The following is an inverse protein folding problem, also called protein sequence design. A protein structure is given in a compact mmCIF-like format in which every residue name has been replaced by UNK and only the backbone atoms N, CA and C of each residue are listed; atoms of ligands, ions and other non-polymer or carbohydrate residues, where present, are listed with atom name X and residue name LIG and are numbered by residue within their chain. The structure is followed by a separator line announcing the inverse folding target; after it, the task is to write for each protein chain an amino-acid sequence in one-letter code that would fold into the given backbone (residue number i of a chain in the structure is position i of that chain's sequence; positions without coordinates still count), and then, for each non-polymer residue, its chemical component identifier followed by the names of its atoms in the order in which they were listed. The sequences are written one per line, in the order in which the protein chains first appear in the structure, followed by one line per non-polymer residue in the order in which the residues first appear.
data_IF_346290693642
#
_entry.id   IF_346290693642
#
_cell.length_a   1.000
_cell.length_b   1.000
_cell.length_c   1.000
_cell.angle_alpha   90.00
_cell.angle_beta   90.00
_cell.angle_gamma   90.00
#
_symmetry.space_group_name_H-M   'P 1'
#
loop_
_entity.id
_entity.type
_entity.pdbx_description
1 polymer ?
#
# COMPACT_ATOMS: atom_id res chain seq x y z
N UNK A 1 -0.25 1.33 7.13
CA UNK A 1 -0.34 0.06 8.54
C UNK A 1 -1.52 1.16 9.71
N UNK A 2 -1.53 2.43 9.49
CA UNK A 2 -2.50 3.45 10.81
C UNK A 2 -3.73 3.06 10.00
N UNK A 3 -4.13 3.28 8.85
CA UNK A 3 -5.74 2.46 8.84
C UNK A 3 -5.54 1.12 8.25
N UNK A 4 -4.61 0.90 7.39
CA UNK A 4 -4.83 -0.47 6.97
C UNK A 4 -4.87 -1.54 8.52
N UNK A 5 -4.07 -1.87 9.32
CA UNK A 5 -4.02 -2.83 10.37
C UNK A 5 -5.97 -3.06 11.06
N UNK A 6 -6.10 -1.95 11.55
CA UNK A 6 -7.46 -1.72 12.45
C UNK A 6 -8.60 -1.94 11.60
N UNK A 7 -8.36 -1.59 10.19
CA UNK A 7 -8.96 -2.42 9.02
C UNK A 7 -9.11 -3.70 8.83
N UNK A 8 -7.94 -4.44 8.28
CA UNK A 8 -8.03 -5.65 8.45
C UNK A 8 -8.41 -6.94 9.57
N UNK A 9 -8.11 -6.22 10.82
CA UNK A 9 -8.87 -6.95 12.33
C UNK A 9 -10.56 -7.00 11.72
N UNK A 10 -10.75 -5.70 11.12
CA UNK A 10 -12.43 -5.73 11.19
C UNK A 10 -12.70 -6.96 10.15
N UNK A 11 -11.87 -6.84 9.07
CA UNK A 11 -12.23 -7.52 8.03
C UNK A 11 -12.26 -9.24 8.09
N UNK A 12 -11.03 -9.38 9.00
CA UNK A 12 -11.28 -10.80 9.57
C UNK A 12 -12.50 -10.93 10.76
N UNK A 13 -12.91 -9.83 11.16
CA UNK A 13 -14.12 -10.34 11.95
C UNK A 13 -15.49 -10.40 11.46
N UNK A 14 -15.52 -9.61 10.79
CA UNK A 14 -16.69 -9.89 9.33
C UNK A 14 -16.25 -11.26 8.59
N UNK A 15 -15.10 -11.47 8.11
CA UNK A 15 -14.94 -12.46 7.39
C UNK A 15 -14.99 -12.17 5.56
N UNK A 16 -14.79 -10.68 5.57
CA UNK A 16 -14.92 -10.53 3.91
C UNK A 16 -14.32 -11.63 3.55
N UNK A 17 -12.53 -11.05 3.65
CA UNK A 17 -11.65 -12.63 2.44
C UNK A 17 -12.11 -14.18 2.73
N UNK A 18 -13.28 -14.54 3.74
CA UNK A 18 -13.73 -15.99 3.33
C UNK A 18 -15.09 -15.71 2.58
N UNK A 19 -15.23 -14.51 2.50
CA UNK A 19 -16.74 -14.52 1.40
C UNK A 19 -16.22 -14.82 -0.05
N UNK A 20 -15.01 -14.49 -0.31
CA UNK A 20 -14.11 -14.52 -1.61
C UNK A 20 -13.50 -15.61 -1.76
N UNK A 21 -13.88 -17.03 -0.83
CA UNK A 21 -13.85 -18.23 -1.08
C UNK A 21 -11.98 -18.60 -0.43
N UNK A 22 -11.35 -17.32 0.04
CA UNK A 22 -9.88 -17.63 0.92
C UNK A 22 -9.89 -18.06 2.12
N UNK A 23 -9.46 -18.89 2.03
CA UNK A 23 -9.28 -19.85 3.56
C UNK A 23 -8.42 -18.58 4.51
N UNK A 24 -8.86 -18.65 5.91
CA UNK A 24 -8.24 -17.79 6.58
C UNK A 24 -6.62 -17.99 6.99
N UNK A 25 -6.44 -19.50 7.13
CA UNK A 25 -4.94 -19.17 6.91
C UNK A 25 -3.89 -18.31 5.94
N UNK A 26 -4.37 -18.68 4.69
CA UNK A 26 -3.98 -17.70 3.62
C UNK A 26 -4.04 -16.47 3.65
N UNK A 27 -5.36 -15.98 4.07
CA UNK A 27 -5.70 -14.54 4.45
C UNK A 27 -4.65 -13.74 5.29
N UNK A 28 -4.41 -14.78 6.41
CA UNK A 28 -3.31 -14.19 7.80
C UNK A 28 -2.55 -14.19 6.87
N UNK A 29 -1.34 -14.87 6.16
CA UNK A 29 -0.20 -15.26 5.75
C UNK A 29 0.01 -14.03 4.57
N UNK A 30 -0.93 -13.91 3.23
CA UNK A 30 -1.11 -12.98 2.58
C UNK A 30 -0.78 -11.54 3.72
N UNK A 31 -1.10 -11.18 4.40
CA UNK A 31 -1.57 -9.90 5.30
C UNK A 31 0.18 -9.41 6.02
N UNK A 32 0.53 -10.77 6.53
CA UNK A 32 1.59 -10.44 7.32
C UNK A 32 2.68 -10.53 6.17
N UNK A 33 2.86 -10.47 4.88
CA UNK A 33 3.97 -10.73 3.88
C UNK A 33 3.74 -9.23 3.41
N UNK A 34 2.42 -8.94 3.39
CA UNK A 34 1.84 -7.30 3.20
C UNK A 34 2.61 -6.72 3.87
N UNK A 35 2.66 -6.63 5.56
CA UNK A 35 3.17 -5.77 6.23
C UNK A 35 5.02 -5.87 6.31
N UNK A 36 4.76 -7.05 6.03
CA UNK A 36 6.82 -7.31 5.78
C UNK A 36 7.30 -6.54 4.34
N UNK A 37 6.64 -6.75 3.42
CA UNK A 37 7.08 -5.86 2.21
C UNK A 37 6.91 -4.17 2.83
N UNK A 38 6.04 -4.34 3.34
CA UNK A 38 5.72 -2.59 3.79
C UNK A 38 6.82 -1.49 4.55
N UNK A 39 7.02 -2.58 5.53
CA UNK A 39 8.23 -2.15 6.61
C UNK A 39 9.73 -2.48 5.53
N UNK A 40 9.70 -3.58 4.58
CA UNK A 40 10.94 -3.24 4.22
C UNK A 40 10.98 -2.14 3.29
N UNK A 41 9.95 -2.06 2.92
CA UNK A 41 9.96 -0.48 2.09
C UNK A 41 10.66 0.43 2.64
N UNK A 42 9.55 0.93 3.58
CA UNK A 42 9.93 1.87 4.95
C UNK A 42 11.73 1.99 4.97
N UNK A 43 12.09 0.45 5.63
CA UNK A 43 13.21 0.30 5.85
C UNK A 43 14.34 0.90 4.79
N UNK A 44 14.30 0.28 3.46
CA UNK A 44 15.04 0.76 2.33
C UNK A 44 15.17 2.42 1.90
N UNK A 45 13.81 3.27 2.49
CA UNK A 45 13.40 4.34 2.05
C UNK A 45 14.23 5.06 3.20
N UNK A 46 14.92 4.62 4.43
CA UNK A 46 15.70 5.11 5.48
C UNK A 46 17.23 5.29 4.78
N UNK A 47 17.53 3.76 3.83
CA UNK A 47 18.49 4.07 3.04
C UNK A 47 18.73 4.56 1.80
N UNK A 48 17.83 4.95 1.44
CA UNK A 48 17.98 5.89 0.42
C UNK A 48 18.13 5.07 -0.62
N UNK A 49 17.26 3.75 -0.92
CA UNK A 49 17.79 2.84 -2.04
C UNK A 49 16.67 2.97 -3.20
N UNK A 50 16.82 2.32 -4.40
CA UNK A 50 16.12 3.08 -5.47
C UNK A 50 14.76 1.73 -5.55
N UNK A 51 14.49 0.83 -4.62
CA UNK A 51 14.07 -0.36 -4.54
C UNK A 51 12.80 0.43 -3.41
N UNK A 52 13.31 1.12 -3.07
CA UNK A 52 12.25 1.92 -1.92
C UNK A 52 10.75 2.16 -2.67
N UNK A 53 11.09 3.22 -3.55
CA UNK A 53 10.28 3.61 -3.80
C UNK A 53 9.33 2.79 -4.75
N UNK A 54 9.80 1.67 -5.42
CA UNK A 54 9.11 0.58 -5.72
C UNK A 54 8.54 -0.15 -5.11
N UNK A 55 9.04 -0.51 -4.15
CA UNK A 55 8.02 -1.84 -3.55
C UNK A 55 6.87 -1.33 -2.41
N UNK A 56 7.09 0.10 -1.90
CA UNK A 56 6.09 0.90 -1.34
C UNK A 56 5.07 1.32 -2.36
N UNK A 57 5.79 1.66 -3.82
CA UNK A 57 4.46 2.04 -4.68
C UNK A 57 3.55 1.06 -4.77
N UNK A 58 4.47 -0.28 -4.91
CA UNK A 58 3.47 -1.25 -5.30
C UNK A 58 2.53 -2.18 -4.41
N UNK A 59 3.07 -1.79 -3.14
CA UNK A 59 2.41 -2.04 -2.13
C UNK A 59 1.01 -1.02 -2.00
N UNK A 60 1.40 0.05 -2.33
CA UNK A 60 -0.17 1.15 -2.40
C UNK A 60 -1.28 1.00 -3.37
N UNK A 61 -0.05 0.33 -4.59
CA UNK A 61 -1.04 0.01 -5.44
C UNK A 61 -2.08 -1.01 -4.83
N UNK A 62 -1.27 -2.20 -4.46
CA UNK A 62 -1.67 -3.45 -4.03
C UNK A 62 -3.26 -2.87 -2.91
N UNK A 63 -2.75 -2.02 -1.69
CA UNK A 63 -3.79 -1.76 -0.82
C UNK A 63 -5.06 -1.19 -0.84
N UNK A 64 -4.68 -0.22 -2.46
CA UNK A 64 -5.54 0.42 -3.16
C UNK A 64 -6.60 -0.31 -3.90
N UNK A 65 -6.46 -1.04 -4.90
CA UNK A 65 -6.85 -2.20 -5.68
C UNK A 65 -8.02 -2.85 -4.95
N UNK A 66 -7.31 -3.86 -3.81
CA UNK A 66 -7.86 -4.89 -3.26
C UNK A 66 -8.43 -4.14 -2.22
N UNK A 67 -8.58 -2.46 -1.68
CA UNK A 67 -9.68 -2.24 -0.81
C UNK A 67 -11.02 -2.11 -2.14
N UNK A 68 -10.57 -1.35 -3.31
CA UNK A 68 -11.94 -1.27 -4.67
C UNK A 68 -12.65 -2.26 -4.31
N UNK A 69 -11.80 -3.80 -4.60
CA UNK A 69 -12.41 -4.82 -5.32
C UNK A 69 -13.40 -5.71 -4.34
N UNK A 70 -13.07 -5.72 -3.31
CA UNK A 70 -13.47 -5.93 -1.91
C UNK A 70 -14.33 -5.12 -1.46
N UNK A 71 -14.00 -3.68 -0.93
CA UNK A 71 -15.08 -2.64 -0.90
C UNK A 71 -15.75 -1.90 -1.49
N UNK A 72 -15.40 -1.69 -2.46
CA UNK A 72 -15.94 -0.79 -3.54
C UNK A 72 -17.62 -0.82 -3.31
N UNK A 73 -18.00 -1.36 -3.84
CA UNK A 73 -19.59 -1.59 -3.69
C UNK A 73 -20.19 -1.48 -2.37
N UNK A 74 -19.81 -1.99 -1.62
CA UNK A 74 -19.93 -1.11 0.26
C UNK A 74 -20.06 -0.03 0.48
N UNK A 75 -19.00 0.38 0.11
CA UNK A 75 -18.47 1.86 0.44
C UNK A 75 -19.74 2.59 -0.38
N UNK A 76 -19.93 2.56 -1.69
CA UNK A 76 -21.04 3.27 -2.31
C UNK A 76 -22.63 3.12 -1.74
N UNK A 77 -22.56 1.84 -1.65
CA UNK A 77 -24.41 1.23 -1.42
C UNK A 77 -24.64 0.14 -0.36
N UNK A 78 -24.16 0.50 0.76
CA UNK A 78 -24.46 -0.37 1.67
C UNK A 78 -24.81 0.39 2.96
N UNK A 79 -25.44 1.75 2.62
CA UNK A 79 -26.13 2.66 3.20
C UNK A 79 -25.04 2.67 5.11
N UNK A 80 -26.17 3.15 6.10
CA UNK A 80 -25.68 3.19 7.18
C UNK A 80 -24.98 2.00 7.76
N UNK A 81 -26.21 1.01 7.94
CA UNK A 81 -25.95 -0.26 8.55
C UNK A 81 -24.59 -1.18 8.23
N UNK A 82 -23.43 -0.60 7.48
CA UNK A 82 -22.63 -1.05 7.25
C UNK A 82 -21.59 -1.26 8.13
N UNK A 83 -21.22 -2.70 8.77
CA UNK A 83 -20.26 -2.81 9.66
C UNK A 83 -20.58 -1.89 11.08
N UNK A 84 -19.31 -1.14 11.59
CA UNK A 84 -19.48 -0.10 12.32
C UNK A 84 -19.86 1.28 11.69
N UNK A 85 -20.47 1.26 10.66
CA UNK A 85 -20.81 2.39 10.58
C UNK A 85 -19.84 3.39 9.49
N UNK A 86 -20.08 4.41 9.48
CA UNK A 86 -18.82 5.08 9.22
C UNK A 86 -17.58 5.49 9.10
N UNK A 87 -16.97 4.63 9.92
CA UNK A 87 -15.93 4.38 10.71
C UNK A 87 -14.94 3.74 9.89
N UNK A 88 -15.59 2.52 9.75
CA UNK A 88 -15.52 1.26 8.32
C UNK A 88 -15.12 1.82 6.89
N UNK A 89 -16.29 2.68 6.41
CA UNK A 89 -16.13 3.62 5.21
C UNK A 89 -15.13 4.44 5.35
N UNK A 90 -14.96 4.86 6.23
CA UNK A 90 -13.67 6.29 6.65
C UNK A 90 -12.60 5.32 6.34
N UNK A 91 -12.08 4.63 6.88
CA UNK A 91 -11.07 3.30 6.40
C UNK A 91 -10.82 3.19 5.59
N UNK A 92 -11.81 2.42 4.86
CA UNK A 92 -11.55 2.00 3.50
C UNK A 92 -11.07 2.88 2.56
N UNK A 93 -11.75 4.22 2.10
CA UNK A 93 -11.48 5.51 2.25
C UNK A 93 -10.29 5.57 2.43
N UNK A 94 -9.96 5.65 3.33
CA UNK A 94 -8.64 6.64 3.37
C UNK A 94 -7.09 5.36 3.11
N UNK A 95 -7.62 4.10 3.20
CA UNK A 95 -6.89 2.87 2.36
C UNK A 95 -6.86 3.07 0.68
N UNK A 96 -7.75 3.58 0.37
CA UNK A 96 -7.86 3.58 -1.22
C UNK A 96 -7.16 4.98 -1.91
N UNK A 97 -7.39 6.06 -0.74
CA UNK A 97 -6.80 7.27 -1.06
C UNK A 97 -5.31 7.04 -0.83
N UNK A 98 -4.79 6.91 0.20
CA UNK A 98 -3.34 6.78 0.29
C UNK A 98 -2.43 5.85 -0.25
N UNK A 99 -3.18 5.08 -0.85
CA UNK A 99 -2.59 3.76 -1.23
C UNK A 99 -2.61 4.30 -2.97
N UNK A 100 -3.13 4.98 -3.38
CA UNK A 100 -3.08 5.51 -5.06
C UNK A 100 -2.22 6.82 -4.80
N UNK A 101 -2.11 7.50 -3.97
CA UNK A 101 -1.02 8.17 -3.37
C UNK A 101 0.06 7.95 -3.38
N UNK A 102 0.62 6.83 -2.66
CA UNK A 102 1.52 6.42 -2.54
C UNK A 102 2.24 5.78 -3.68
N UNK A 103 1.60 5.28 -4.59
CA UNK A 103 1.49 4.63 -5.85
C UNK A 103 2.07 5.90 -6.87
N UNK A 104 1.05 6.43 -7.37
CA UNK A 104 1.48 7.59 -7.99
C UNK A 104 2.92 8.56 -7.77
N UNK A 105 2.98 8.64 -6.46
CA UNK A 105 4.47 9.41 -5.61
C UNK A 105 5.18 8.50 -6.27
N UNK A 106 5.32 7.10 -5.86
CA UNK A 106 6.16 6.20 -6.59
C UNK A 106 6.89 6.20 -7.69
N UNK A 107 5.80 6.41 -8.86
CA UNK A 107 5.75 6.69 -10.06
C UNK A 107 6.79 7.70 -10.39
N UNK A 108 6.95 9.01 -9.82
CA UNK A 108 7.14 9.98 -9.76
C UNK A 108 8.83 10.28 -9.77
N UNK A 109 9.33 8.91 -8.70
CA UNK A 109 10.59 8.66 -8.21
C UNK A 109 11.23 7.73 -9.48
N UNK A 110 10.61 6.69 -10.68
CA UNK A 110 10.91 6.15 -11.54
C UNK A 110 11.07 6.86 -12.47
N UNK A 111 10.41 7.43 -12.59
CA UNK A 111 10.52 8.27 -13.56
C UNK A 111 11.76 9.78 -13.58
N UNK A 112 12.15 9.87 -12.76
CA UNK A 112 13.38 10.88 -12.14
C UNK A 112 14.60 11.02 -13.23
N UNK A 113 15.18 11.53 -14.31
CA UNK A 113 16.24 11.44 -14.84
C UNK A 113 17.64 11.21 -13.85
N UNK A 114 18.01 10.57 -14.12
CA UNK A 114 19.46 10.06 -12.96
C UNK A 114 19.93 11.47 -13.15
N UNK A 115 20.40 12.06 -12.36
CA UNK A 115 21.51 13.14 -12.28
C UNK A 115 23.03 12.56 -12.53
N UNK A 116 23.21 12.60 -14.31
CA UNK A 116 24.95 12.26 -14.18
C UNK A 116 25.26 13.53 -13.08
N UNK A 117 25.66 12.91 -12.48
CA UNK A 117 27.03 13.45 -11.87
C UNK A 117 27.90 13.31 -12.53
N UNK A 118 28.13 14.67 -13.42
CA UNK A 118 29.45 14.42 -14.57
C UNK A 118 30.53 14.28 -13.48
N UNK A 119 31.08 12.95 -13.17
CA UNK A 119 32.52 13.15 -12.69
C UNK A 119 33.51 13.53 -13.59
N UNK A 120 33.84 15.08 -12.88
CA UNK A 120 35.09 15.94 -13.21
C UNK A 120 35.81 15.16 -13.09
N UNK A 121 36.15 14.81 -13.36
CA UNK A 121 37.96 13.84 -13.04
C UNK A 121 38.48 14.97 -13.64
N UNK A 122 38.79 16.00 -13.31
CA UNK A 122 39.95 17.17 -13.26
C UNK A 122 41.30 16.16 -13.26
N UNK A 123 41.57 15.64 -14.38
CA UNK A 123 42.99 15.27 -14.80
C UNK A 123 43.77 16.16 -14.68
N UNK A 124 44.48 15.69 -13.75
CA UNK A 124 45.78 16.44 -12.91
C UNK A 124 46.86 15.74 -13.85
N UNK A 125 46.89 16.05 -15.34
CA UNK A 125 48.24 15.57 -16.08
C UNK A 125 49.10 16.78 -15.49
N UNK A 126 50.31 16.86 -14.24
CA UNK A 126 51.86 16.76 -14.71
C UNK A 126 52.57 16.27 -13.55
#
# INVERSE_FOLDING_TARGET
MIVSFPHALEDFHYGDLARLGIALPFAIALLIVAYAMQLLGIALTARNTRAAPLLLGSMGAIWCVGAVLVHGHDVLFAGADYRHGLISKLMEVLIIVLGAAIAIVALGFVRAPRSMTASTRIGTRR
#
